data_IF_918795370109
#
_entry.id   IF_918795370109
#
_cell.length_a   1.000
_cell.length_b   1.000
_cell.length_c   1.000
_cell.angle_alpha   90.00
_cell.angle_beta   90.00
_cell.angle_gamma   90.00
#
_symmetry.space_group_name_H-M   'P 1'
#
loop_
_entity.id
_entity.type
_entity.pdbx_description
1 polymer ?
#
# COMPACT_ATOMS: atom_id res chain seq x y z
N UNK A 1 -22.40 -30.76 -38.87
CA UNK A 1 -22.20 -29.28 -38.72
C UNK A 1 -23.19 -28.54 -37.26
N UNK A 2 -22.75 -28.97 -35.71
CA UNK A 2 -23.30 -28.48 -34.92
C UNK A 2 -23.00 -27.18 -34.70
N UNK A 3 -24.11 -26.43 -34.80
CA UNK A 3 -23.09 -25.10 -35.08
C UNK A 3 -23.45 -24.58 -33.37
N UNK A 4 -22.50 -24.42 -32.93
CA UNK A 4 -21.35 -23.69 -31.36
C UNK A 4 -22.65 -22.14 -31.45
N UNK A 5 -23.78 -22.18 -30.51
CA UNK A 5 -24.69 -21.34 -29.72
C UNK A 5 -23.59 -20.52 -29.49
N UNK A 6 -23.32 -19.22 -29.79
CA UNK A 6 -22.46 -18.19 -28.98
C UNK A 6 -22.38 -18.23 -27.54
N UNK A 7 -21.52 -18.13 -26.75
CA UNK A 7 -21.76 -17.81 -25.61
C UNK A 7 -22.34 -16.94 -25.27
N UNK A 8 -23.04 -16.40 -24.25
CA UNK A 8 -23.63 -14.94 -23.81
C UNK A 8 -22.92 -14.14 -23.60
N UNK A 9 -22.66 -13.64 -24.41
CA UNK A 9 -21.79 -12.12 -24.36
C UNK A 9 -22.23 -11.30 -22.78
N UNK A 10 -21.55 -11.21 -22.24
CA UNK A 10 -22.04 -10.47 -20.57
C UNK A 10 -21.81 -9.24 -21.23
N UNK A 11 -22.73 -8.77 -20.74
CA UNK A 11 -23.42 -7.36 -20.75
C UNK A 11 -22.16 -6.17 -20.13
N UNK A 12 -21.70 -4.99 -20.62
CA UNK A 12 -20.38 -4.50 -20.81
C UNK A 12 -21.27 -4.14 -19.13
N UNK A 13 -20.27 -4.20 -18.21
CA UNK A 13 -20.40 -3.63 -16.50
C UNK A 13 -20.99 -2.31 -16.94
N UNK A 14 -22.09 -1.49 -16.39
CA UNK A 14 -22.13 -0.34 -15.82
C UNK A 14 -21.11 0.69 -15.37
N UNK A 15 -20.87 1.35 -16.24
CA UNK A 15 -19.70 2.42 -15.10
C UNK A 15 -20.21 3.00 -14.21
N UNK A 16 -19.38 3.25 -13.11
CA UNK A 16 -19.76 3.97 -12.32
C UNK A 16 -20.34 4.99 -12.56
N UNK A 17 -21.10 5.56 -11.57
CA UNK A 17 -22.04 7.20 -11.75
C UNK A 17 -20.37 8.07 -11.18
N UNK A 18 -20.70 9.36 -11.56
CA UNK A 18 -19.55 10.34 -10.91
C UNK A 18 -19.72 10.29 -9.27
N UNK A 19 -20.19 9.80 -8.79
CA UNK A 19 -19.66 10.10 -7.19
C UNK A 19 -19.23 8.49 -7.36
N UNK A 20 -19.51 7.65 -8.13
CA UNK A 20 -18.25 6.68 -7.52
C UNK A 20 -17.28 6.65 -8.10
N UNK A 21 -17.13 7.36 -9.29
CA UNK A 21 -15.39 8.02 -9.36
C UNK A 21 -15.32 8.71 -8.73
N UNK A 22 -15.56 10.07 -7.96
CA UNK A 22 -15.25 10.37 -6.80
C UNK A 22 -14.79 9.80 -5.93
N UNK A 23 -15.66 8.84 -5.50
CA UNK A 23 -15.38 8.31 -4.37
C UNK A 23 -14.18 7.27 -4.46
N UNK A 24 -13.89 6.68 -5.06
CA UNK A 24 -12.77 6.13 -5.38
C UNK A 24 -11.11 6.95 -5.66
N UNK A 25 -11.65 7.69 -6.46
CA UNK A 25 -10.33 8.80 -6.49
C UNK A 25 -9.92 9.23 -4.98
N UNK A 26 -11.07 9.20 -4.17
CA UNK A 26 -10.61 10.10 -2.80
C UNK A 26 -10.32 9.24 -2.11
N UNK A 27 -10.47 7.79 -2.12
CA UNK A 27 -9.65 6.74 -1.50
C UNK A 27 -8.85 6.00 -2.20
N UNK A 28 -8.13 6.68 -3.01
CA UNK A 28 -6.82 5.81 -3.93
C UNK A 28 -5.83 6.89 -2.88
N UNK A 29 -6.44 8.41 -3.90
CA UNK A 29 -5.64 9.71 -2.60
C UNK A 29 -5.06 9.34 -0.94
N UNK A 30 -6.11 9.38 -0.62
CA UNK A 30 -6.10 9.18 1.18
C UNK A 30 -5.46 7.59 1.16
N UNK A 31 -4.89 6.68 0.62
CA UNK A 31 -4.19 5.28 1.03
C UNK A 31 -2.96 5.36 0.55
N UNK A 32 -2.08 6.71 -0.78
CA UNK A 32 -1.37 6.93 -1.15
C UNK A 32 -0.14 7.21 -0.63
N UNK A 33 -0.40 8.71 0.65
CA UNK A 33 0.29 9.48 1.36
C UNK A 33 0.65 8.21 2.94
N UNK A 34 0.01 7.54 2.68
CA UNK A 34 0.08 6.39 4.15
C UNK A 34 1.56 5.34 3.58
N UNK A 35 1.67 4.75 2.38
CA UNK A 35 2.86 4.28 2.51
C UNK A 35 3.55 5.02 2.25
N UNK A 36 3.75 6.25 1.79
CA UNK A 36 5.18 6.70 1.70
C UNK A 36 5.83 7.61 3.05
N UNK A 37 4.41 8.41 3.81
CA UNK A 37 4.93 9.38 4.08
C UNK A 37 4.93 8.92 5.88
N UNK A 38 3.70 8.05 6.26
CA UNK A 38 3.96 7.26 7.66
C UNK A 38 4.73 6.72 7.90
N UNK A 39 4.91 5.78 6.95
CA UNK A 39 6.16 5.00 7.41
C UNK A 39 7.64 5.37 7.23
N UNK A 40 7.70 6.29 6.48
CA UNK A 40 9.49 7.04 6.47
C UNK A 40 9.21 7.56 7.07
N UNK A 41 8.38 8.29 7.75
CA UNK A 41 8.29 9.96 8.42
C UNK A 41 8.23 10.00 9.52
N UNK A 42 6.86 9.26 9.60
CA UNK A 42 6.20 8.78 11.31
C UNK A 42 6.84 7.98 12.01
N UNK A 43 6.82 6.92 11.18
CA UNK A 43 6.93 5.53 12.13
C UNK A 43 8.38 5.15 12.39
N UNK A 44 9.32 5.87 11.33
CA UNK A 44 11.25 5.62 12.32
C UNK A 44 11.40 6.12 13.34
N UNK A 45 10.42 7.38 13.46
CA UNK A 45 11.08 8.22 14.62
C UNK A 45 9.92 7.69 15.99
N UNK A 46 9.05 7.19 15.24
CA UNK A 46 8.09 7.03 16.95
C UNK A 46 9.16 5.54 17.12
N UNK A 47 9.69 4.83 16.04
CA UNK A 47 9.87 3.54 16.62
C UNK A 47 11.60 4.10 17.76
N UNK A 48 12.48 4.90 17.28
CA UNK A 48 13.39 5.50 18.09
C UNK A 48 13.00 6.14 19.20
N UNK A 49 12.00 6.89 18.74
CA UNK A 49 11.61 7.64 20.41
C UNK A 49 10.72 6.93 21.43
N UNK A 50 10.36 6.21 20.97
CA UNK A 50 8.74 5.35 21.98
C UNK A 50 8.87 4.01 22.03
N UNK A 51 9.57 2.86 20.89
CA UNK A 51 9.28 1.72 21.05
C UNK A 51 11.50 1.08 21.44
N UNK A 52 12.25 2.05 21.20
CA UNK A 52 13.74 1.66 21.54
C UNK A 52 13.72 2.22 22.96
N UNK A 53 14.61 1.49 23.83
CA UNK A 53 15.34 1.70 24.77
C UNK A 53 15.95 3.14 25.30
N UNK A 54 16.19 3.78 24.06
CA UNK A 54 16.62 5.34 23.76
C UNK A 54 16.71 5.61 22.21
N UNK A 55 16.61 6.76 21.95
CA UNK A 55 16.74 7.29 21.02
C UNK A 55 17.82 7.05 20.10
N UNK A 56 18.87 6.67 20.45
CA UNK A 56 20.54 6.51 19.57
C UNK A 56 20.43 5.18 19.29
N UNK A 57 20.19 4.19 20.54
CA UNK A 57 20.06 2.65 19.78
C UNK A 57 18.73 2.52 19.56
N UNK A 58 17.86 3.34 19.37
CA UNK A 58 16.79 3.09 18.22
C UNK A 58 16.91 3.37 16.89
N UNK A 59 17.63 4.53 16.52
CA UNK A 59 18.15 4.41 15.57
C UNK A 59 19.16 3.68 14.64
N UNK A 60 20.17 3.04 15.29
CA UNK A 60 21.11 2.01 15.05
C UNK A 60 20.08 0.84 14.81
N UNK A 61 18.91 0.47 15.61
CA UNK A 61 18.39 -0.80 15.25
C UNK A 61 17.34 0.13 14.13
N UNK A 62 16.79 0.94 13.88
CA UNK A 62 16.09 1.05 13.10
C UNK A 62 16.60 0.86 11.11
N UNK A 63 17.82 1.35 11.37
CA UNK A 63 18.45 1.30 10.28
C UNK A 63 19.03 -0.48 10.31
N UNK A 64 19.21 -1.39 11.18
CA UNK A 64 19.67 -2.97 10.62
C UNK A 64 18.36 -2.98 10.64
N UNK A 65 17.23 -3.08 10.72
CA UNK A 65 15.89 -3.70 10.74
C UNK A 65 15.42 -3.00 9.21
N UNK A 66 15.87 -1.96 8.08
CA UNK A 66 15.80 -1.21 7.22
C UNK A 66 16.51 -2.27 6.27
N UNK A 67 17.80 -2.45 6.25
CA UNK A 67 19.00 -3.28 6.09
C UNK A 67 18.96 -4.66 5.77
N UNK A 68 18.09 -5.13 7.03
CA UNK A 68 17.65 -6.21 6.94
C UNK A 68 16.09 -7.00 6.30
N UNK A 69 15.16 -5.81 5.78
CA UNK A 69 14.01 -5.86 5.47
C UNK A 69 14.97 -5.83 3.49
N UNK A 70 15.91 -4.72 3.31
CA UNK A 70 16.40 -5.18 2.01
C UNK A 70 17.07 -6.13 1.76
N UNK A 71 17.48 -6.54 2.50
CA UNK A 71 17.95 -8.42 2.18
C UNK A 71 17.06 -9.58 1.65
N UNK A 72 15.85 -9.67 2.82
CA UNK A 72 14.88 -10.07 2.66
C UNK A 72 13.84 -9.90 1.68
N UNK A 73 13.96 -9.09 0.92
CA UNK A 73 13.24 -8.24 -0.71
C UNK A 73 14.03 -9.01 -1.70
N UNK A 74 15.69 -9.02 -1.47
CA UNK A 74 16.74 -9.34 -2.57
C UNK A 74 16.62 -10.90 -2.80
N UNK A 75 16.41 -11.77 -1.95
CA UNK A 75 16.26 -13.36 -1.30
C UNK A 75 15.09 -13.64 -2.16
#
# INVERSE_FOLDING_TARGET
MSKLSPAPVEAPASYAGPAGVAGWLLFDWAGQPFFTLVTTFVFAPYFASAVAPDPTTGQALWGFATGAAGLAIAL
#
